data_IF_117534007452
#
_entry.id   IF_117534007452
#
_cell.length_a   1.000
_cell.length_b   1.000
_cell.length_c   1.000
_cell.angle_alpha   90.00
_cell.angle_beta   90.00
_cell.angle_gamma   90.00
#
_symmetry.space_group_name_H-M   'P 1'
#
loop_
_entity.id
_entity.type
_entity.pdbx_description
1 polymer ?
#
# COMPACT_ATOMS: atom_id res chain seq x y z
N UNK A 1 -26.95 11.89 -11.95
CA UNK A 1 -26.28 13.27 -10.91
C UNK A 1 -26.04 11.62 -10.08
N UNK A 2 -25.60 9.99 -10.16
CA UNK A 2 -25.21 9.17 -9.70
C UNK A 2 -23.88 8.97 -9.73
N UNK A 3 -22.95 9.35 -10.99
CA UNK A 3 -22.10 9.41 -11.51
C UNK A 3 -21.07 10.13 -10.28
N UNK A 4 -21.36 11.33 -9.97
CA UNK A 4 -20.84 11.99 -8.62
C UNK A 4 -20.12 12.16 -7.65
N UNK A 5 -21.42 11.06 -7.42
CA UNK A 5 -21.25 10.13 -5.70
C UNK A 5 -20.44 9.45 -5.27
N UNK A 6 -20.82 8.30 -6.46
CA UNK A 6 -19.44 7.39 -6.94
C UNK A 6 -18.09 7.81 -6.60
N UNK A 7 -17.78 8.70 -7.43
CA UNK A 7 -16.67 9.40 -7.41
C UNK A 7 -16.22 9.95 -6.02
N UNK A 8 -16.67 10.69 -5.44
CA UNK A 8 -16.20 11.12 -3.92
C UNK A 8 -16.11 10.21 -3.33
N UNK A 9 -17.06 9.21 -2.69
CA UNK A 9 -16.71 7.81 -2.32
C UNK A 9 -15.48 7.17 -2.17
N UNK A 10 -15.45 6.94 -3.66
CA UNK A 10 -14.09 6.35 -3.95
C UNK A 10 -13.12 7.21 -3.72
N UNK A 11 -12.92 8.50 -3.74
CA UNK A 11 -11.32 8.93 -3.01
C UNK A 11 -11.31 9.03 -1.86
N UNK A 12 -12.68 8.97 -1.06
CA UNK A 12 -12.64 9.00 0.77
C UNK A 12 -12.00 7.63 1.12
N UNK A 13 -12.20 6.54 0.37
CA UNK A 13 -11.82 5.06 0.48
C UNK A 13 -10.58 5.05 0.08
N UNK A 14 -9.97 5.83 -0.79
CA UNK A 14 -8.22 5.47 -1.34
C UNK A 14 -7.98 6.40 -0.66
N UNK A 15 -7.97 7.64 0.26
CA UNK A 15 -7.49 8.34 0.94
C UNK A 15 -7.05 7.67 2.64
N UNK A 16 -8.70 6.99 2.79
CA UNK A 16 -8.13 5.78 3.87
C UNK A 16 -7.02 4.67 3.97
N UNK A 17 -7.20 3.97 2.53
CA UNK A 17 -6.19 2.97 2.40
C UNK A 17 -4.80 3.55 2.36
N UNK A 18 -4.85 4.76 1.85
CA UNK A 18 -3.50 5.32 1.60
C UNK A 18 -2.70 5.57 3.31
N UNK A 19 -3.72 6.03 4.18
CA UNK A 19 -3.27 6.07 5.64
C UNK A 19 -2.52 5.05 6.37
N UNK A 20 -3.96 4.03 6.13
CA UNK A 20 -3.78 2.54 6.82
C UNK A 20 -2.48 1.85 6.22
N UNK A 21 -2.02 2.03 4.69
CA UNK A 21 -0.58 1.40 3.76
C UNK A 21 0.32 2.26 4.44
N UNK A 22 0.69 3.66 5.14
CA UNK A 22 1.33 4.33 5.50
C UNK A 22 1.79 3.95 7.15
N UNK A 23 0.44 3.69 7.98
CA UNK A 23 0.37 3.27 9.25
C UNK A 23 1.10 1.56 9.48
N UNK A 24 0.89 0.93 8.29
CA UNK A 24 1.06 -0.69 8.01
C UNK A 24 2.86 -0.40 7.82
N UNK A 25 3.34 0.29 6.56
CA UNK A 25 4.90 0.82 7.04
C UNK A 25 5.65 1.37 8.10
N UNK A 26 5.17 2.06 8.84
CA UNK A 26 5.63 2.40 9.86
C UNK A 26 5.67 1.69 10.93
N UNK A 27 4.49 0.58 11.17
CA UNK A 27 5.00 -0.22 12.17
C UNK A 27 5.59 -1.55 11.63
N UNK A 28 6.37 -1.79 10.30
CA UNK A 28 6.92 -2.78 9.65
C UNK A 28 8.93 -1.96 9.81
N UNK A 29 9.04 -1.05 9.55
CA UNK A 29 10.00 0.03 9.65
C UNK A 29 10.39 -0.24 11.48
N UNK A 30 9.62 0.60 12.44
CA UNK A 30 9.67 0.48 13.72
C UNK A 30 10.30 -0.83 14.30
N UNK A 31 9.10 -1.90 13.98
CA UNK A 31 9.04 -3.08 14.66
C UNK A 31 9.99 -3.79 14.37
N UNK A 32 10.55 -3.76 13.09
CA UNK A 32 10.95 -5.11 12.67
C UNK A 32 12.55 -4.64 11.47
N UNK A 33 12.33 -3.32 11.67
CA UNK A 33 13.60 -2.43 11.39
C UNK A 33 13.41 -2.45 9.98
N UNK A 34 12.65 -2.89 8.76
CA UNK A 34 12.89 -3.45 8.01
C UNK A 34 12.81 -2.10 7.03
N UNK A 35 13.47 -2.45 5.85
CA UNK A 35 14.31 -1.57 4.88
C UNK A 35 12.69 -1.39 4.00
N UNK A 36 12.72 -0.52 2.72
CA UNK A 36 11.69 -0.32 1.88
C UNK A 36 12.00 -1.56 0.67
N UNK A 37 12.97 -2.36 0.50
CA UNK A 37 13.63 -3.72 -0.23
C UNK A 37 12.88 -4.59 0.22
N UNK A 38 12.93 -4.91 1.67
CA UNK A 38 12.37 -6.20 2.43
C UNK A 38 11.34 -6.01 2.57
N UNK A 39 10.59 -4.65 2.18
CA UNK A 39 8.82 -4.30 2.27
C UNK A 39 8.52 -4.59 1.00
N UNK A 40 9.12 -4.47 -0.35
CA UNK A 40 8.74 -5.11 -1.16
C UNK A 40 8.83 -6.43 -1.79
N UNK A 41 9.79 -7.16 -1.12
CA UNK A 41 10.05 -8.52 -1.13
C UNK A 41 9.30 -9.30 -0.13
N UNK A 42 8.68 -8.82 1.01
CA UNK A 42 7.27 -9.37 1.49
C UNK A 42 6.45 -9.50 1.02
N UNK A 43 6.19 -8.34 -0.12
CA UNK A 43 4.51 -8.35 -0.70
C UNK A 43 4.62 -9.52 -2.39
N UNK A 44 6.09 -9.46 -2.80
CA UNK A 44 6.12 -9.81 -4.27
C UNK A 44 7.41 -10.65 -4.21
N UNK A 45 8.00 -11.18 -3.39
CA UNK A 45 8.89 -11.89 -3.42
C UNK A 45 10.16 -11.71 -4.09
N UNK A 46 10.18 -10.27 -4.49
CA UNK A 46 11.25 -9.79 -5.26
C UNK A 46 12.20 -8.77 -4.48
N UNK A 47 13.02 -8.18 -4.26
CA UNK A 47 13.85 -7.61 -3.37
C UNK A 47 14.84 -6.91 -4.49
N UNK A 48 13.70 -5.14 -5.13
CA UNK A 48 15.34 -4.44 -5.85
C UNK A 48 15.88 -3.63 -5.22
N UNK A 49 16.80 -3.26 -5.56
CA UNK A 49 18.23 -2.81 -5.51
C UNK A 49 17.35 -1.51 -5.16
N UNK A 50 18.05 -0.37 -4.18
CA UNK A 50 18.06 0.97 -4.09
C UNK A 50 16.47 1.52 -4.15
N UNK A 51 15.66 0.41 -3.45
CA UNK A 51 14.49 0.72 -3.21
C UNK A 51 13.83 2.13 -2.21
N UNK A 52 13.12 2.68 -2.63
CA UNK A 52 12.48 3.77 -1.57
C UNK A 52 11.09 3.54 -1.18
N UNK A 53 11.09 4.61 0.25
CA UNK A 53 9.52 4.28 0.61
C UNK A 53 8.39 4.49 0.07
N UNK A 54 8.35 5.50 -1.46
CA UNK A 54 6.86 5.09 -2.01
C UNK A 54 7.27 4.05 -3.00
N UNK A 55 8.05 3.50 -3.62
CA UNK A 55 7.62 2.26 -4.03
C UNK A 55 7.55 0.95 -3.37
N UNK A 56 7.93 1.12 -2.14
CA UNK A 56 7.15 0.22 -1.09
C UNK A 56 5.54 0.53 -1.07
N UNK A 57 5.74 1.86 -0.56
CA UNK A 57 3.75 1.88 -0.33
C UNK A 57 3.45 1.63 -1.45
N UNK A 58 3.59 2.07 -3.06
CA UNK A 58 3.00 1.98 -4.07
C UNK A 58 2.83 0.27 -4.12
N UNK A 59 3.64 -0.36 -3.95
CA UNK A 59 3.51 -1.89 -4.04
C UNK A 59 2.47 -2.59 -3.12
N UNK A 60 2.70 -1.93 -1.72
CA UNK A 60 1.12 -2.45 -0.48
C UNK A 60 0.07 -2.17 -1.60
N UNK A 61 -0.34 -0.55 -1.96
CA UNK A 61 -1.47 -0.25 -2.08
C UNK A 61 -1.88 -1.51 -3.51
N UNK A 62 -0.82 -1.86 -4.52
CA UNK A 62 -1.19 -2.26 -5.21
C UNK A 62 -1.60 -3.86 -4.64
N UNK A 63 -0.87 -4.53 -3.91
CA UNK A 63 -0.81 -5.88 -3.05
C UNK A 63 -2.55 -5.70 -2.99
N UNK A 64 -2.78 -4.63 -1.82
CA UNK A 64 -4.30 -4.68 -1.44
C UNK A 64 -4.89 -4.54 -2.21
N UNK A 65 -5.15 -3.95 -3.42
CA UNK A 65 -6.17 -4.39 -4.26
C UNK A 65 -6.45 -5.37 -5.27
N UNK A 66 -5.18 -5.95 -5.47
CA UNK A 66 -5.19 -7.59 -6.14
C UNK A 66 -6.06 -8.25 -4.87
N UNK A 67 -5.96 -7.87 -3.89
CA UNK A 67 -6.12 -9.10 -2.43
C UNK A 67 -7.94 -8.95 -2.19
N UNK A 68 -8.15 -7.53 -2.39
CA UNK A 68 -9.52 -7.20 -1.75
C UNK A 68 -10.73 -7.58 -2.96
N UNK A 69 -10.09 -8.20 -4.29
CA UNK A 69 -11.35 -8.78 -5.57
C UNK A 69 -10.90 -10.38 -5.32
N UNK A 70 -10.67 -10.94 -4.23
CA UNK A 70 -10.46 -12.19 -4.08
C UNK A 70 -10.99 -12.84 -2.61
N UNK A 71 -11.80 -11.81 -2.20
CA UNK A 71 -12.76 -12.76 -0.88
C UNK A 71 -14.26 -12.53 -1.40
#
# INVERSE_FOLDING_TARGET
>A
MTHQVQTKQRAAVHEVMEIMAKEHMLFLMNRYHMGPEEMIDLYTGHRPEFATYEDALHTLLAYRSLKGFRS
#
